data_IF_352133951578
#
_entry.id   IF_352133951578
#
_cell.length_a   1.000
_cell.length_b   1.000
_cell.length_c   1.000
_cell.angle_alpha   90.00
_cell.angle_beta   90.00
_cell.angle_gamma   90.00
#
_symmetry.space_group_name_H-M   'P 1'
#
loop_
_entity.id
_entity.type
_entity.pdbx_description
1 polymer ?
#
# COMPACT_ATOMS: atom_id res chain seq x y z
N UNK A 1 6.47 -32.70 11.88
CA UNK A 1 7.23 -32.01 10.17
C UNK A 1 5.69 -32.08 9.90
N UNK A 2 4.69 -31.12 9.93
CA UNK A 2 3.85 -31.10 9.07
C UNK A 2 4.15 -30.98 7.97
N UNK A 3 3.60 -31.86 6.85
CA UNK A 3 3.14 -32.75 5.57
C UNK A 3 2.76 -31.24 4.67
N UNK A 4 3.12 -30.73 3.80
CA UNK A 4 2.24 -29.55 2.95
C UNK A 4 0.91 -30.20 2.13
N UNK A 5 0.20 -30.96 2.69
CA UNK A 5 -0.69 -32.10 1.50
C UNK A 5 -1.96 -32.06 2.72
N UNK A 6 -2.18 -30.80 3.54
CA UNK A 6 -2.96 -31.18 4.86
C UNK A 6 -4.62 -30.65 3.99
N UNK A 7 -5.67 -31.69 4.25
CA UNK A 7 -6.97 -31.12 3.08
C UNK A 7 -7.75 -30.24 4.36
N UNK A 8 -8.33 -29.45 4.02
CA UNK A 8 -8.92 -28.19 4.65
C UNK A 8 -10.47 -28.38 4.74
N UNK A 9 -11.59 -29.04 5.12
CA UNK A 9 -12.61 -28.77 5.05
C UNK A 9 -13.47 -27.94 5.73
N UNK A 10 -13.91 -26.73 5.20
CA UNK A 10 -15.02 -25.55 5.36
C UNK A 10 -15.59 -24.99 5.29
N UNK A 11 -17.01 -24.42 5.72
CA UNK A 11 -18.18 -24.24 4.93
C UNK A 11 -18.01 -22.82 5.61
N UNK A 12 -18.63 -22.15 4.71
CA UNK A 12 -18.51 -20.42 5.02
C UNK A 12 -20.25 -20.32 4.51
N UNK A 13 -21.01 -19.58 5.44
CA UNK A 13 -22.42 -18.90 4.43
C UNK A 13 -22.43 -16.98 4.68
N UNK A 14 -23.15 -16.72 3.63
CA UNK A 14 -23.29 -15.34 3.72
C UNK A 14 -21.44 -14.33 3.88
N UNK A 15 -20.72 -14.89 3.58
CA UNK A 15 -19.15 -14.21 3.36
C UNK A 15 -18.71 -14.32 2.27
N UNK A 16 -17.96 -12.63 1.69
CA UNK A 16 -17.44 -12.60 0.89
C UNK A 16 -16.17 -13.57 0.72
N UNK A 17 -15.84 -14.10 -0.98
CA UNK A 17 -14.57 -15.33 -1.14
C UNK A 17 -13.31 -14.31 -0.63
N UNK A 18 -13.42 -13.15 -0.73
CA UNK A 18 -12.18 -12.77 0.18
C UNK A 18 -11.77 -13.12 1.82
N UNK A 19 -13.09 -12.66 2.36
CA UNK A 19 -12.58 -12.78 3.66
C UNK A 19 -12.47 -14.07 4.57
N UNK A 20 -13.35 -15.38 3.33
CA UNK A 20 -13.02 -16.91 3.35
C UNK A 20 -11.48 -17.32 3.15
N UNK A 21 -11.18 -16.79 2.21
CA UNK A 21 -9.81 -16.92 1.89
C UNK A 21 -8.47 -16.29 2.82
N UNK A 22 -8.70 -15.62 3.24
CA UNK A 22 -8.22 -14.68 4.37
C UNK A 22 -7.77 -15.78 5.71
N UNK A 23 -9.18 -15.98 5.81
CA UNK A 23 -9.58 -16.99 7.02
C UNK A 23 -8.42 -18.59 6.68
N UNK A 24 -9.00 -18.63 6.15
CA UNK A 24 -8.50 -20.31 5.88
C UNK A 24 -6.82 -19.79 5.57
N UNK A 25 -6.18 -18.98 5.14
CA UNK A 25 -4.71 -18.97 4.66
C UNK A 25 -4.13 -19.14 5.67
N UNK A 26 -4.55 -17.55 6.97
CA UNK A 26 -4.07 -16.87 7.98
C UNK A 26 -3.48 -18.14 9.03
N UNK A 27 -4.03 -19.09 9.55
CA UNK A 27 -3.38 -20.17 10.13
C UNK A 27 -2.02 -20.75 9.94
N UNK A 28 -1.97 -21.00 8.43
CA UNK A 28 -0.92 -21.99 7.88
C UNK A 28 0.31 -20.22 7.27
N UNK A 29 0.27 -19.41 7.86
CA UNK A 29 1.15 -18.02 7.12
C UNK A 29 1.12 -17.80 6.01
N UNK A 30 0.08 -18.44 5.30
CA UNK A 30 -0.24 -18.22 3.96
C UNK A 30 -1.23 -16.68 4.05
N UNK A 31 -1.08 -16.26 2.66
CA UNK A 31 -2.20 -15.18 2.41
C UNK A 31 -2.31 -15.06 0.37
N UNK A 32 -3.20 -14.54 -0.12
CA UNK A 32 -3.27 -14.45 -1.76
C UNK A 32 -2.79 -12.69 -1.95
N UNK A 33 -2.56 -13.02 -3.35
CA UNK A 33 -2.58 -11.92 -4.22
C UNK A 33 -3.47 -12.16 -5.46
N UNK A 34 -3.87 -11.24 -6.12
CA UNK A 34 -4.09 -10.85 -7.44
C UNK A 34 -3.31 -10.45 -8.53
N UNK A 35 -2.81 -11.68 -9.33
CA UNK A 35 -1.65 -10.77 -10.33
C UNK A 35 -2.05 -11.51 -11.40
N UNK A 36 -2.09 -10.45 -12.62
CA UNK A 36 -2.55 -11.37 -13.98
C UNK A 36 -3.79 -11.75 -14.02
N UNK A 37 -4.79 -11.21 -13.58
CA UNK A 37 -6.27 -11.98 -13.62
C UNK A 37 -6.19 -13.53 -12.76
N UNK A 38 -4.82 -13.77 -11.52
CA UNK A 38 -4.72 -15.15 -11.62
C UNK A 38 -4.61 -14.84 -9.41
N UNK A 39 -5.20 -15.67 -8.88
CA UNK A 39 -5.39 -16.07 -7.82
C UNK A 39 -4.12 -16.57 -7.01
N UNK A 40 -2.89 -15.83 -7.20
CA UNK A 40 -2.01 -16.68 -6.63
C UNK A 40 -1.84 -16.25 -4.59
N UNK A 41 -1.88 -17.77 -4.53
CA UNK A 41 -1.64 -18.10 -3.17
C UNK A 41 -0.11 -18.63 -2.89
N UNK A 42 0.23 -17.64 -1.91
CA UNK A 42 1.72 -17.21 -1.14
C UNK A 42 1.91 -17.50 0.00
N UNK A 43 3.08 -16.96 0.62
CA UNK A 43 3.45 -16.83 1.99
C UNK A 43 3.57 -15.39 2.42
N UNK A 44 3.31 -15.26 3.27
CA UNK A 44 2.90 -13.70 3.55
C UNK A 44 4.00 -13.16 3.83
N UNK A 45 5.37 -13.72 4.16
CA UNK A 45 6.49 -13.07 4.28
C UNK A 45 6.74 -12.74 2.70
N UNK A 46 6.68 -13.90 1.02
CA UNK A 46 7.09 -13.32 0.09
C UNK A 46 5.90 -12.19 -0.49
N UNK A 47 4.71 -12.23 -0.18
CA UNK A 47 3.86 -11.29 -0.26
C UNK A 47 4.01 -9.90 0.22
N UNK A 48 4.87 -9.63 1.18
CA UNK A 48 5.30 -8.24 2.35
C UNK A 48 6.87 -8.30 1.38
N UNK A 49 7.53 -8.79 0.83
CA UNK A 49 8.65 -8.26 -0.02
C UNK A 49 7.92 -8.05 -2.05
N UNK A 50 7.15 -8.19 -1.93
CA UNK A 50 6.87 -8.24 -3.34
C UNK A 50 5.96 -7.04 -3.64
N UNK A 51 6.58 -6.06 -3.98
CA UNK A 51 5.88 -4.47 -4.34
C UNK A 51 5.69 -4.65 -6.09
N UNK A 52 4.69 -3.73 -6.64
CA UNK A 52 3.84 -3.51 -7.50
C UNK A 52 3.62 -1.92 -7.39
N UNK A 53 3.85 -1.36 -8.57
CA UNK A 53 3.48 -0.05 -9.00
C UNK A 53 2.36 0.31 -9.56
N UNK A 54 1.30 0.78 -8.60
CA UNK A 54 0.14 1.39 -9.06
C UNK A 54 -0.20 2.70 -8.86
N UNK A 55 -0.57 3.25 -10.29
CA UNK A 55 -1.05 5.07 -10.56
C UNK A 55 -2.57 5.19 -10.09
N UNK A 56 -2.79 6.43 -9.41
CA UNK A 56 -3.95 6.48 -8.76
C UNK A 56 -4.36 8.21 -8.59
N UNK A 57 -5.00 8.43 -10.09
CA UNK A 57 -5.49 9.60 -9.81
C UNK A 57 -6.12 10.22 -8.63
N UNK A 58 -6.00 11.40 -8.24
CA UNK A 58 -6.46 11.78 -7.08
C UNK A 58 -6.80 13.38 -7.38
N UNK A 59 -6.96 13.64 -8.80
CA UNK A 59 -7.31 15.53 -8.83
C UNK A 59 -8.25 15.67 -8.66
N UNK A 60 -9.40 14.86 -8.09
CA UNK A 60 -10.94 14.99 -7.69
C UNK A 60 -10.60 15.68 -5.98
N UNK A 61 -9.36 14.86 -5.63
CA UNK A 61 -8.87 15.33 -4.23
C UNK A 61 -8.41 16.23 -3.77
N UNK A 62 -7.68 16.71 -4.89
CA UNK A 62 -6.45 17.80 -4.77
C UNK A 62 -6.94 19.20 -5.48
N UNK A 63 -7.96 19.64 -5.21
CA UNK A 63 -8.31 20.69 -5.86
C UNK A 63 -7.83 22.15 -5.70
N UNK A 64 -7.36 22.50 -4.41
CA UNK A 64 -7.14 23.83 -4.02
C UNK A 64 -5.34 23.86 -3.82
N UNK A 65 -4.66 22.76 -4.51
CA UNK A 65 -3.19 23.21 -5.35
C UNK A 65 -2.12 21.95 -4.71
N UNK A 66 -0.76 22.61 -4.82
CA UNK A 66 0.05 21.25 -4.45
C UNK A 66 -0.26 21.17 -3.25
N UNK A 67 -0.50 21.75 -2.05
CA UNK A 67 -0.41 21.40 -0.67
C UNK A 67 -1.45 20.19 -0.77
N UNK A 68 -2.29 20.08 -1.09
CA UNK A 68 -3.44 19.20 -1.11
C UNK A 68 -2.94 17.42 -1.38
N UNK A 69 -1.84 16.97 -2.32
CA UNK A 69 -1.08 15.99 -2.49
C UNK A 69 -0.23 15.92 -1.63
N UNK A 70 0.46 16.97 -0.27
CA UNK A 70 1.26 16.15 0.73
C UNK A 70 0.41 16.03 1.84
N UNK A 71 -1.20 17.00 1.39
CA UNK A 71 -2.08 16.00 2.51
C UNK A 71 -2.19 14.81 2.91
N UNK A 72 -2.96 14.59 1.25
CA UNK A 72 -2.93 13.33 0.85
C UNK A 72 -1.86 12.11 1.07
N UNK A 73 -0.83 12.50 0.67
CA UNK A 73 0.65 11.85 1.32
C UNK A 73 0.58 11.22 2.71
N UNK A 74 0.28 12.33 3.45
CA UNK A 74 0.56 12.29 5.05
C UNK A 74 -0.68 11.38 5.66
N UNK A 75 -2.11 11.70 5.28
CA UNK A 75 -3.16 11.04 5.49
C UNK A 75 -2.90 9.21 4.99
N UNK A 76 -2.04 8.86 3.78
CA UNK A 76 -1.80 7.32 3.42
C UNK A 76 -1.08 6.75 4.12
N UNK A 77 0.27 7.57 4.37
CA UNK A 77 1.30 7.40 5.28
C UNK A 77 0.87 6.84 6.30
N UNK A 78 0.21 7.74 7.41
CA UNK A 78 -0.63 7.73 8.98
C UNK A 78 -1.83 6.85 8.78
N UNK A 79 -2.24 6.27 7.89
CA UNK A 79 -3.18 4.86 7.68
C UNK A 79 -2.85 4.09 8.24
N UNK A 80 -1.19 3.69 8.88
CA UNK A 80 -0.85 2.22 8.78
C UNK A 80 -0.94 1.33 7.95
N UNK A 81 -0.87 1.75 6.64
CA UNK A 81 -1.08 1.12 5.67
C UNK A 81 0.29 1.01 4.73
N UNK A 82 0.91 -0.52 5.39
CA UNK A 82 2.03 -1.50 5.36
C UNK A 82 3.31 -0.45 5.51
N UNK A 83 4.02 -0.94 5.44
CA UNK A 83 5.64 0.06 5.67
C UNK A 83 6.25 1.12 4.31
N UNK A 84 6.78 2.10 4.87
CA UNK A 84 6.74 3.55 4.10
C UNK A 84 8.43 3.65 4.12
N UNK A 85 8.74 3.75 3.00
CA UNK A 85 10.62 4.12 3.24
C UNK A 85 10.22 6.54 3.84
N UNK A 86 10.65 6.41 4.76
CA UNK A 86 10.62 7.90 5.33
C UNK A 86 11.00 9.07 4.04
N UNK A 87 10.45 9.77 4.67
CA UNK A 87 10.40 11.13 3.36
C UNK A 87 11.99 11.49 3.25
N UNK A 88 12.40 12.08 2.20
CA UNK A 88 13.71 12.97 1.71
C UNK A 88 15.06 11.94 1.53
N UNK A 89 15.14 10.28 2.10
CA UNK A 89 15.64 9.13 2.16
C UNK A 89 16.67 8.89 -0.04
N UNK A 90 15.52 9.76 -0.59
CA UNK A 90 16.01 9.37 -2.23
C UNK A 90 17.16 10.39 -2.60
N UNK A 91 17.37 11.61 -1.40
CA UNK A 91 18.09 12.63 -1.48
C UNK A 91 19.36 12.47 -0.36
N UNK A 92 19.28 11.13 0.29
CA UNK A 92 20.80 10.83 1.00
C UNK A 92 22.05 10.39 0.13
N UNK A 93 22.89 11.15 0.50
CA UNK A 93 24.28 10.48 0.00
C UNK A 93 24.62 9.08 0.64
N UNK A 94 25.27 7.96 -0.09
CA UNK A 94 25.97 6.86 0.43
C UNK A 94 27.26 7.81 1.51
N UNK A 95 26.83 7.43 2.71
CA UNK A 95 27.95 7.56 3.52
C UNK A 95 29.31 5.96 3.42
N UNK A 96 30.49 6.91 2.81
CA UNK A 96 31.69 6.44 3.14
C UNK A 96 32.94 6.82 4.32
N UNK A 97 32.54 5.44 4.58
CA UNK A 97 33.75 5.59 5.55
C UNK A 97 34.86 4.57 5.73
N UNK A 98 35.85 4.73 6.21
CA UNK A 98 37.12 4.17 6.21
C UNK A 98 38.00 4.23 7.20
N UNK A 99 38.51 2.96 8.02
CA UNK A 99 39.24 2.67 9.18
C UNK A 99 40.45 1.77 8.53
N UNK A 100 41.36 2.27 8.81
CA UNK A 100 42.82 1.50 8.42
C UNK A 100 42.87 1.06 6.52
N UNK A 101 43.31 -0.18 6.85
CA UNK A 101 43.20 -0.65 4.81
C UNK A 101 41.45 -0.95 4.32
N UNK A 102 40.62 -0.51 5.34
CA UNK A 102 39.13 -1.03 4.83
C UNK A 102 38.33 -0.12 4.76
N UNK A 103 37.50 0.17 3.82
CA UNK A 103 36.77 1.15 3.42
C UNK A 103 35.39 0.60 3.15
N UNK A 104 34.23 1.08 3.44
CA UNK A 104 32.98 0.73 3.49
C UNK A 104 31.92 1.70 2.89
N UNK A 105 30.75 1.35 2.40
CA UNK A 105 29.86 2.64 1.68
C UNK A 105 28.63 2.10 2.55
N UNK A 106 27.88 2.97 3.66
CA UNK A 106 26.64 2.87 4.18
C UNK A 106 25.94 2.86 2.98
N UNK A 107 25.23 2.21 2.51
CA UNK A 107 23.90 2.55 1.44
C UNK A 107 22.81 2.20 2.20
N UNK A 108 22.19 3.14 2.95
CA UNK A 108 21.15 3.00 3.80
C UNK A 108 19.90 2.23 2.86
N UNK A 109 19.38 0.94 3.32
CA UNK A 109 18.74 0.27 2.45
C UNK A 109 17.66 -0.02 3.13
N UNK A 110 16.89 1.08 3.06
CA UNK A 110 15.25 1.47 3.68
C UNK A 110 14.32 0.36 2.92
N UNK A 111 14.18 -0.39 3.62
CA UNK A 111 12.57 -1.28 3.31
C UNK A 111 11.64 -0.46 3.23
N UNK A 112 10.50 -0.70 2.46
CA UNK A 112 9.09 -0.23 2.65
C UNK A 112 9.06 0.37 1.43
N UNK A 113 7.98 0.92 0.99
CA UNK A 113 7.26 1.04 -0.15
C UNK A 113 7.34 2.96 -0.47
N UNK A 114 7.17 3.13 -1.60
CA UNK A 114 7.46 4.54 -2.06
C UNK A 114 6.05 5.07 -2.44
N UNK A 115 5.77 6.46 -2.27
CA UNK A 115 4.63 7.35 -2.95
C UNK A 115 5.50 8.89 -3.35
N UNK A 116 4.74 8.76 -4.82
CA UNK A 116 5.32 10.03 -5.40
C UNK A 116 4.22 10.82 -5.71
N UNK A 117 4.18 12.12 -6.20
CA UNK A 117 3.61 12.94 -7.07
C UNK A 117 3.17 12.61 -8.47
N UNK A 118 2.78 12.94 -9.34
CA UNK A 118 2.54 13.48 -11.13
C UNK A 118 1.94 14.47 -11.23
N UNK A 119 2.13 15.45 -11.25
CA UNK A 119 1.39 16.39 -11.02
C UNK A 119 0.70 16.20 -12.43
N UNK A 120 1.14 16.55 -13.70
CA UNK A 120 0.49 16.14 -14.79
C UNK A 120 0.07 15.47 -14.93
N UNK A 121 -0.28 14.46 -14.69
CA UNK A 121 -1.65 13.30 -14.60
C UNK A 121 -2.57 13.56 -13.52
N UNK A 122 -2.60 14.33 -12.34
CA UNK A 122 -3.00 14.89 -10.90
C UNK A 122 -2.71 13.23 -10.78
N UNK A 123 -2.06 12.54 -10.34
CA UNK A 123 -1.59 11.60 -9.83
C UNK A 123 -0.73 10.93 -8.62
N UNK A 124 -1.15 10.02 -7.55
CA UNK A 124 -0.46 9.35 -6.74
C UNK A 124 0.63 8.31 -7.70
N UNK A 125 1.62 8.05 -7.88
CA UNK A 125 2.30 7.24 -8.04
C UNK A 125 2.93 5.71 -6.86
N UNK A 126 2.65 4.84 -6.04
CA UNK A 126 2.67 4.23 -5.30
C UNK A 126 3.35 3.19 -5.74
N UNK A 127 4.31 2.79 -4.88
CA UNK A 127 4.73 1.22 -5.11
C UNK A 127 4.57 0.76 -3.45
N UNK A 128 3.84 -0.33 -4.05
CA UNK A 128 3.76 -1.16 -2.00
C UNK A 128 3.14 -2.43 -2.66
N UNK A 129 2.93 -3.45 -1.54
CA UNK A 129 2.01 -4.61 -1.32
C UNK A 129 0.62 -4.80 -1.54
N UNK A 130 0.40 -5.75 -2.62
CA UNK A 130 -1.06 -5.81 -3.33
C UNK A 130 -1.99 -5.66 -1.88
N UNK A 131 -2.05 -6.10 -0.85
CA UNK A 131 -2.97 -6.07 0.32
C UNK A 131 -2.79 -4.32 0.95
N UNK A 132 -1.51 -3.87 0.69
CA UNK A 132 -1.53 -2.34 1.32
C UNK A 132 -2.49 -1.68 -0.07
N UNK A 133 -2.09 -2.08 -0.99
CA UNK A 133 -2.66 -0.92 -2.41
C UNK A 133 -4.44 -1.63 -2.05
N UNK A 134 -4.77 -2.20 -1.85
CA UNK A 134 -6.55 -2.71 -2.20
C UNK A 134 -7.05 -1.72 -0.21
N UNK A 135 -6.14 -1.66 0.41
CA UNK A 135 -6.29 -0.66 1.52
C UNK A 135 -6.22 0.55 1.11
N UNK A 136 -5.10 0.94 0.03
CA UNK A 136 -5.33 2.40 -0.17
C UNK A 136 -6.54 2.68 -1.44
N UNK A 137 -6.77 1.59 -2.14
CA UNK A 137 -8.15 1.79 -2.92
C UNK A 137 -9.38 2.32 -2.09
N UNK A 138 -9.85 1.14 -0.80
CA UNK A 138 -10.66 1.79 -0.20
C UNK A 138 -10.58 2.64 0.74
N UNK A 139 -8.98 3.38 1.46
CA UNK A 139 -9.42 4.28 2.06
C UNK A 139 -9.88 5.63 1.07
N UNK A 140 -9.09 5.68 -0.34
CA UNK A 140 -9.14 6.81 -1.13
C UNK A 140 -10.69 6.80 -1.76
N UNK A 141 -11.24 5.62 -1.86
CA UNK A 141 -12.72 5.47 -2.13
C UNK A 141 -13.67 6.33 -0.84
N UNK A 142 -13.41 6.09 0.28
CA UNK A 142 -13.80 6.81 0.89
C UNK A 142 -13.80 7.80 1.62
N UNK A 143 -12.65 9.00 1.32
CA UNK A 143 -12.66 10.06 0.93
C UNK A 143 -12.93 10.84 0.03
N UNK A 144 -13.41 10.53 -1.39
CA UNK A 144 -14.31 10.49 -2.16
C UNK A 144 -15.82 10.83 -2.01
N UNK A 145 -16.59 9.42 -1.15
CA UNK A 145 -17.54 9.55 -0.39
C UNK A 145 -17.98 10.62 0.55
N UNK A 146 -16.64 10.75 1.36
CA UNK A 146 -16.86 12.11 2.37
C UNK A 146 -17.13 13.11 2.38
N UNK A 147 -16.21 13.50 0.68
CA UNK A 147 -16.32 14.89 -0.29
C UNK A 147 -17.96 15.28 -0.61
N UNK A 148 -18.18 14.12 -1.00
CA UNK A 148 -19.06 14.27 -1.68
C UNK A 148 -20.62 14.29 -0.97
N UNK A 149 -20.62 13.61 0.45
CA UNK A 149 -21.46 14.03 1.22
C UNK A 149 -21.78 15.71 2.11
N UNK A 150 -20.31 16.24 2.12
CA UNK A 150 -19.90 17.56 2.65
C UNK A 150 -20.28 18.47 0.96
N UNK A 151 -20.12 18.50 -0.05
CA UNK A 151 -20.68 18.68 -0.98
C UNK A 151 -22.30 18.52 -1.23
N UNK A 152 -23.03 17.72 -0.92
CA UNK A 152 -24.62 17.87 -0.91
C UNK A 152 -24.84 18.38 0.17
N UNK A 153 -24.63 18.62 1.33
CA UNK A 153 -24.91 19.09 2.55
C UNK A 153 -24.60 20.69 2.52
N UNK A 154 -23.82 21.29 1.70
CA UNK A 154 -23.88 22.45 1.34
C UNK A 154 -24.48 23.16 0.50
N UNK A 155 -24.95 22.35 -0.60
CA UNK A 155 -25.67 22.81 -1.69
C UNK A 155 -26.94 22.80 -1.24
N UNK A 156 -27.51 21.70 0.20
CA UNK A 156 -29.31 21.92 0.80
C UNK A 156 -28.74 23.22 1.94
N UNK A 157 -28.00 23.70 1.74
CA UNK A 157 -27.91 25.07 2.93
C UNK A 157 -27.83 26.73 1.97
N UNK A 158 -28.41 26.31 0.65
CA UNK A 158 -28.49 27.76 0.08
C UNK A 158 -29.96 27.66 -0.63
#
# INVERSE_FOLDING_TARGET
GITREELIDVTFTDQSLQNVLEYILEPLDLTYVVDKEMVLITTKERAARTFMTRVYPVGDLCQSGPDDYSALEMVIRNARIGEWKPEGMDKLTPVYGSSGSESWVDTFQFKGGTISVHEPSKSLVISQTYHAHEAIIKLLQDLRKAQAAQQKTAEQKI
#
